data_IF_058637068109
#
_entry.id   IF_058637068109
#
_cell.length_a   1.000
_cell.length_b   1.000
_cell.length_c   1.000
_cell.angle_alpha   90.00
_cell.angle_beta   90.00
_cell.angle_gamma   90.00
#
_symmetry.space_group_name_H-M   'P 1'
#
loop_
_entity.id
_entity.type
_entity.pdbx_description
1 polymer ?
#
# COMPACT_ATOMS: atom_id res chain seq x y z
N UNK A 1 -5.63 5.56 19.19
CA UNK A 1 -5.34 4.55 18.23
C UNK A 1 -6.79 4.17 17.26
N UNK A 2 -8.01 4.49 17.76
CA UNK A 2 -8.86 4.83 16.75
C UNK A 2 -8.90 5.44 15.53
N UNK A 3 -8.43 6.74 15.79
CA UNK A 3 -8.15 7.82 14.34
C UNK A 3 -6.90 6.92 13.20
N UNK A 4 -5.60 6.15 14.28
CA UNK A 4 -5.26 5.49 12.90
C UNK A 4 -5.88 4.26 11.92
N UNK A 5 -6.88 3.29 13.17
CA UNK A 5 -7.72 2.26 11.87
C UNK A 5 -8.68 3.19 10.66
N UNK A 6 -9.09 4.06 11.03
CA UNK A 6 -9.98 5.16 10.04
C UNK A 6 -9.25 5.41 9.68
N UNK A 7 -8.10 5.92 9.51
CA UNK A 7 -6.85 6.56 8.44
C UNK A 7 -6.97 5.40 7.28
N UNK A 8 -6.54 4.25 8.06
CA UNK A 8 -5.77 3.24 6.87
C UNK A 8 -7.20 2.91 6.28
N UNK A 9 -8.33 2.94 6.66
CA UNK A 9 -9.27 2.32 5.39
C UNK A 9 -9.76 3.22 4.69
N UNK A 10 -9.79 4.88 5.24
CA UNK A 10 -10.06 5.52 4.05
C UNK A 10 -8.98 6.39 3.28
N UNK A 11 -7.66 5.60 3.07
CA UNK A 11 -6.68 5.59 2.78
C UNK A 11 -6.64 4.33 1.38
N UNK A 12 -7.37 3.23 1.72
CA UNK A 12 -7.74 2.54 1.05
C UNK A 12 -8.61 2.27 -0.15
N UNK A 13 -9.90 3.00 0.93
CA UNK A 13 -11.19 3.59 -0.25
C UNK A 13 -10.33 4.60 -1.35
N UNK A 14 -9.55 5.72 -0.89
CA UNK A 14 -9.06 6.46 -1.79
C UNK A 14 -8.18 6.14 -3.02
N UNK A 15 -7.59 4.67 -2.44
CA UNK A 15 -6.74 3.97 -3.69
C UNK A 15 -7.14 3.29 -4.31
N UNK A 16 -8.37 2.43 -3.94
CA UNK A 16 -9.27 2.31 -4.88
C UNK A 16 -10.17 2.81 -6.20
N UNK A 17 -10.34 4.12 -5.53
CA UNK A 17 -11.02 5.49 -6.26
C UNK A 17 -9.79 5.45 -7.65
N UNK A 18 -8.86 5.63 -7.09
CA UNK A 18 -7.48 6.35 -8.13
C UNK A 18 -7.95 5.13 -9.41
N UNK A 19 -7.58 3.83 -8.59
CA UNK A 19 -7.54 2.71 -9.60
C UNK A 19 -8.63 2.61 -10.52
N UNK A 20 -9.66 2.98 -9.86
CA UNK A 20 -10.91 3.25 -10.84
C UNK A 20 -11.05 4.39 -11.90
N UNK A 21 -10.55 5.28 -11.55
CA UNK A 21 -9.93 6.18 -12.22
C UNK A 21 -8.67 6.14 -13.42
N UNK A 22 -7.64 5.34 -12.94
CA UNK A 22 -6.59 4.70 -14.06
C UNK A 22 -8.00 3.92 -15.44
N UNK A 23 -8.82 2.53 -14.39
CA UNK A 23 -9.22 2.01 -15.53
C UNK A 23 -10.26 2.48 -16.97
N UNK A 24 -10.30 4.17 -16.09
CA UNK A 24 -11.44 4.65 -17.46
C UNK A 24 -10.43 5.36 -18.24
N UNK A 25 -9.03 6.31 -17.47
CA UNK A 25 -8.64 7.33 -17.86
C UNK A 25 -6.89 6.92 -18.67
N UNK A 26 -6.34 6.24 -18.31
CA UNK A 26 -5.32 5.34 -18.55
C UNK A 26 -4.30 6.15 -18.28
N UNK A 27 -4.59 7.56 -17.39
CA UNK A 27 -3.59 8.28 -17.03
C UNK A 27 -2.90 7.65 -15.57
N UNK A 28 -1.64 7.51 -16.08
CA UNK A 28 -0.72 7.32 -14.86
C UNK A 28 -0.43 7.67 -13.74
N UNK A 29 -0.98 8.73 -13.50
CA UNK A 29 -1.37 9.75 -12.14
C UNK A 29 -1.86 8.89 -11.20
N UNK A 30 -2.95 8.63 -12.06
CA UNK A 30 -4.16 7.89 -10.95
C UNK A 30 -3.49 6.51 -10.50
N UNK A 31 -2.80 5.60 -11.47
CA UNK A 31 -2.60 4.39 -11.03
C UNK A 31 -1.18 4.72 -9.83
N UNK A 32 -0.09 5.92 -10.35
CA UNK A 32 0.72 6.27 -9.19
C UNK A 32 0.18 6.30 -7.63
N UNK A 33 -0.86 7.09 -8.14
CA UNK A 33 -1.22 7.65 -6.44
C UNK A 33 -2.15 6.91 -5.82
N UNK A 34 -2.64 5.55 -6.52
CA UNK A 34 -3.52 4.41 -6.40
C UNK A 34 -2.06 3.74 -4.90
N UNK A 35 -1.03 3.69 -6.15
CA UNK A 35 0.18 2.74 -5.71
C UNK A 35 0.76 3.07 -4.03
N UNK A 36 0.91 4.53 -4.04
CA UNK A 36 1.84 5.20 -2.46
C UNK A 36 0.49 5.29 -1.83
N UNK A 37 -0.81 5.55 -2.30
CA UNK A 37 -2.05 5.09 -0.66
C UNK A 37 -1.83 3.58 -0.14
N UNK A 38 -1.70 2.85 -0.56
CA UNK A 38 -1.83 1.62 -0.91
C UNK A 38 -0.20 0.92 0.66
N UNK A 39 0.36 1.95 -0.46
CA UNK A 39 1.73 1.71 0.64
C UNK A 39 1.75 2.60 2.10
N UNK A 40 1.56 3.46 1.91
CA UNK A 40 1.25 4.37 3.26
C UNK A 40 -0.03 3.77 3.81
N UNK A 41 -0.89 3.15 3.51
CA UNK A 41 -2.16 2.27 4.34
C UNK A 41 -1.13 1.29 5.26
N UNK A 42 -0.33 0.55 4.17
CA UNK A 42 0.66 -0.27 4.99
C UNK A 42 1.51 -0.05 6.06
N UNK A 43 2.16 1.19 5.99
CA UNK A 43 3.30 1.29 6.91
C UNK A 43 1.97 1.78 8.21
N UNK A 44 1.10 2.88 8.19
CA UNK A 44 -0.26 3.16 9.29
C UNK A 44 -0.52 1.39 9.72
N UNK A 45 -1.01 0.41 8.89
CA UNK A 45 -1.13 -0.84 9.57
C UNK A 45 0.13 -1.54 10.51
N UNK A 46 0.94 -1.10 9.62
CA UNK A 46 2.28 -1.76 10.93
C UNK A 46 2.47 -0.83 12.27
N UNK A 47 2.32 0.66 12.44
CA UNK A 47 2.40 1.04 13.25
C UNK A 47 1.01 0.57 14.05
N UNK A 48 0.21 0.34 13.33
CA UNK A 48 -1.25 0.13 14.27
C UNK A 48 -1.21 -0.95 14.98
N UNK A 49 -0.53 -2.23 14.59
CA UNK A 49 -0.32 -3.50 14.84
C UNK A 49 0.68 -2.93 16.12
N UNK A 50 1.73 -2.75 15.86
CA UNK A 50 3.33 -2.17 17.07
C UNK A 50 3.21 -1.76 17.65
N UNK A 51 2.04 -0.33 18.04
CA UNK A 51 1.98 0.52 18.59
C UNK A 51 2.94 1.36 18.53
N UNK A 52 3.88 1.60 17.64
CA UNK A 52 5.18 2.77 17.28
C UNK A 52 5.00 3.15 16.25
N UNK A 53 5.39 4.53 16.47
CA UNK A 53 5.62 5.35 14.95
C UNK A 53 6.68 4.67 14.06
N UNK A 54 7.09 4.01 12.82
CA UNK A 54 8.22 4.46 12.21
C UNK A 54 8.81 5.13 11.34
N UNK A 55 9.86 5.53 11.74
CA UNK A 55 10.49 6.87 10.90
C UNK A 55 11.53 6.30 10.19
N UNK A 56 11.67 5.42 9.62
CA UNK A 56 12.55 4.68 9.02
C UNK A 56 12.17 3.24 7.70
N UNK A 57 12.87 3.25 6.52
CA UNK A 57 12.74 1.76 6.04
C UNK A 57 13.06 0.66 6.35
N UNK A 58 14.06 0.56 7.68
CA UNK A 58 14.85 -0.12 8.38
C UNK A 58 14.20 -0.59 9.23
N UNK A 59 13.33 0.24 9.55
CA UNK A 59 11.89 -0.27 11.18
C UNK A 59 10.98 -1.02 10.70
N UNK A 60 10.60 -0.32 9.56
CA UNK A 60 9.68 -0.94 8.58
C UNK A 60 9.50 -2.33 7.92
N UNK A 61 10.74 -2.84 7.33
CA UNK A 61 10.88 -4.46 7.50
C UNK A 61 11.56 -4.88 8.35
N UNK A 62 11.85 -4.26 9.38
CA UNK A 62 12.06 -5.53 11.08
C UNK A 62 10.42 -5.68 11.45
N UNK A 63 9.82 -4.63 11.40
CA UNK A 63 8.45 -4.66 11.88
C UNK A 63 7.74 -5.86 10.93
N UNK A 64 7.94 -5.71 9.83
CA UNK A 64 6.70 -6.56 8.73
C UNK A 64 7.52 -8.09 9.02
N UNK A 65 8.73 -8.37 9.48
CA UNK A 65 9.03 -9.55 9.91
C UNK A 65 8.80 -10.43 10.98
N UNK A 66 8.70 -9.24 12.00
CA UNK A 66 8.58 -9.69 13.51
C UNK A 66 6.80 -9.93 13.58
N UNK A 67 5.92 -9.39 12.53
CA UNK A 67 4.34 -9.87 12.37
C UNK A 67 4.47 -10.79 11.37
N UNK A 68 5.61 -11.01 10.50
CA UNK A 68 5.19 -12.42 9.61
C UNK A 68 4.16 -12.05 8.26
N UNK A 69 4.18 -10.37 8.11
CA UNK A 69 4.07 -9.87 6.87
C UNK A 69 4.77 -9.61 6.01
N UNK A 70 5.87 -9.89 5.76
CA UNK A 70 6.88 -10.34 4.79
C UNK A 70 6.69 -10.40 3.13
N UNK A 71 6.18 -11.18 3.12
CA UNK A 71 5.39 -11.21 1.45
C UNK A 71 4.73 -9.87 1.44
N UNK A 72 3.82 -9.46 1.90
CA UNK A 72 2.55 -7.90 1.77
C UNK A 72 3.79 -6.49 1.88
N UNK A 73 4.91 -6.68 2.81
CA UNK A 73 5.88 -6.02 2.39
C UNK A 73 6.45 -5.69 1.34
N UNK A 74 6.67 -6.82 0.77
CA UNK A 74 7.60 -7.36 -0.76
C UNK A 74 6.77 -6.29 -1.67
N UNK A 75 5.21 -6.65 -1.68
CA UNK A 75 4.24 -6.26 -2.60
C UNK A 75 3.96 -4.57 -2.79
N UNK A 76 3.90 -4.28 -1.30
CA UNK A 76 3.76 -2.92 -1.12
C UNK A 76 4.88 -1.89 -1.21
N UNK A 77 5.97 -2.18 -1.07
CA UNK A 77 7.31 -1.91 -1.43
C UNK A 77 7.61 -1.59 -2.83
N UNK A 78 7.07 -2.95 -3.52
CA UNK A 78 7.64 -2.98 -5.04
C UNK A 78 6.11 -1.56 -5.62
N UNK A 79 5.05 -1.31 -5.15
CA UNK A 79 3.98 -0.52 -5.70
C UNK A 79 4.56 0.88 -5.08
N UNK A 80 5.32 1.17 -3.57
CA UNK A 80 5.87 2.50 -3.60
C UNK A 80 7.11 2.50 -4.66
N UNK A 81 8.04 1.87 -4.90
CA UNK A 81 9.17 1.78 -6.04
C UNK A 81 8.02 2.65 -7.39
N UNK A 82 7.10 1.66 -7.85
CA UNK A 82 6.09 2.24 -9.38
C UNK A 82 5.96 3.38 -8.96
N UNK A 83 5.48 4.07 -8.37
CA UNK A 83 4.95 5.72 -7.57
C UNK A 83 6.14 6.92 -7.91
N UNK A 84 7.32 5.92 -7.69
CA UNK A 84 8.78 6.99 -8.27
C UNK A 84 9.13 6.64 -9.57
N UNK A 85 9.80 5.61 -9.55
CA UNK A 85 10.17 4.94 -10.71
C UNK A 85 9.62 4.74 -11.92
N UNK A 86 8.37 4.61 -11.90
CA UNK A 86 7.41 4.51 -12.72
C UNK A 86 7.65 2.76 -12.76
N UNK A 87 7.08 2.02 -14.09
CA UNK A 87 6.75 0.54 -14.48
C UNK A 87 7.37 0.22 -15.62
N UNK A 88 8.90 0.11 -15.99
CA UNK A 88 8.78 -0.20 -17.50
C UNK A 88 8.24 -2.06 -17.95
N UNK A 89 8.21 -2.88 -17.09
CA UNK A 89 8.32 -3.67 -17.02
C UNK A 89 7.03 -4.86 -16.68
N UNK A 90 6.03 -4.21 -16.03
CA UNK A 90 4.87 -4.33 -15.18
C UNK A 90 3.48 -4.04 -16.36
N UNK A 91 2.44 -5.25 -16.57
CA UNK A 91 1.75 -4.77 -17.10
C UNK A 91 0.77 -4.00 -15.99
N UNK A 92 -0.11 -3.48 -16.29
CA UNK A 92 -1.09 -2.61 -15.87
C UNK A 92 -1.93 -3.05 -14.91
N UNK A 93 -2.40 -4.09 -15.33
CA UNK A 93 -2.92 -5.85 -14.90
C UNK A 93 -2.65 -6.17 -13.56
N UNK A 94 -1.26 -6.33 -13.46
CA UNK A 94 -0.93 -6.92 -12.34
C UNK A 94 -0.21 -6.10 -11.34
N UNK A 95 0.00 -4.43 -11.68
CA UNK A 95 -0.61 -3.52 -10.51
C UNK A 95 -1.65 -3.45 -10.00
N UNK A 96 -2.90 -4.15 -10.68
CA UNK A 96 -4.08 -3.59 -10.40
C UNK A 96 -3.86 -4.63 -9.26
N UNK A 97 -3.82 -5.70 -9.47
CA UNK A 97 -3.73 -7.48 -8.71
C UNK A 97 -2.86 -7.02 -6.79
N UNK A 98 -1.64 -6.38 -7.37
CA UNK A 98 -0.91 -5.82 -5.88
C UNK A 98 -1.72 -4.79 -5.37
N UNK A 99 -2.38 -4.20 -5.85
CA UNK A 99 -3.23 -3.09 -5.35
C UNK A 99 -4.30 -3.52 -4.44
N UNK A 100 -5.20 -4.29 -5.27
CA UNK A 100 -6.16 -5.00 -4.52
C UNK A 100 -5.49 -6.52 -3.39
N UNK A 101 -5.30 -7.48 -3.64
CA UNK A 101 -4.59 -8.79 -3.02
C UNK A 101 -3.69 -7.69 -1.72
N UNK A 102 -3.36 -6.22 -2.03
CA UNK A 102 -2.19 -5.72 -0.74
C UNK A 102 -3.96 -4.80 0.16
N UNK A 103 -4.74 -4.50 -0.31
CA UNK A 103 -5.33 -3.86 0.31
C UNK A 103 -6.34 -5.16 1.56
N UNK A 104 -6.73 -6.18 0.91
CA UNK A 104 -7.23 -7.14 1.25
C UNK A 104 -6.18 -7.26 2.40
N UNK A 105 -5.35 -7.73 2.18
CA UNK A 105 -4.17 -8.25 3.32
C UNK A 105 -4.19 -7.15 4.56
N UNK A 106 -4.19 -5.84 4.02
CA UNK A 106 -3.97 -4.70 5.48
C UNK A 106 -5.31 -4.81 6.19
N UNK A 107 -6.08 -4.81 5.31
CA UNK A 107 -7.94 -5.54 6.08
C UNK A 107 -7.58 -6.38 6.91
N UNK A 108 -7.00 -7.14 7.09
CA UNK A 108 -6.75 -8.45 8.02
C UNK A 108 -6.14 -8.35 8.90
N UNK A 109 -5.04 -7.03 8.63
CA UNK A 109 -4.04 -7.01 9.97
C UNK A 109 -4.46 -6.00 10.73
N UNK A 110 -5.77 -4.90 10.59
CA UNK A 110 -6.15 -3.99 11.30
C UNK A 110 -7.69 -4.10 12.39
#
# INVERSE_FOLDING_TARGET
MKNKKTKIVELLKKAEYERKLYEKSHRFTNLSQACEKTWVAFVLALEYISKTEIKSPRIIFNTAQEYDVKSLFTQCKYLHTIHYEGSPDMEDFEIYNYIQSSRDLILNII
#
